data_IF_937941796996
#
_entry.id   IF_937941796996
#
_cell.length_a   1.000
_cell.length_b   1.000
_cell.length_c   1.000
_cell.angle_alpha   90.00
_cell.angle_beta   90.00
_cell.angle_gamma   90.00
#
_symmetry.space_group_name_H-M   'P 1'
#
loop_
_entity.id
_entity.type
_entity.pdbx_description
1 polymer ?
#
# COMPACT_ATOMS: atom_id res chain seq x y z
N UNK A 1 -15.25 47.50 -16.22
CA UNK A 1 -13.90 46.78 -16.89
C UNK A 1 -14.17 45.03 -16.09
N UNK A 2 -15.38 44.71 -16.95
CA UNK A 2 -15.38 43.07 -16.46
C UNK A 2 -13.79 42.31 -16.91
N UNK A 3 -13.75 41.99 -16.04
CA UNK A 3 -12.74 41.05 -16.45
C UNK A 3 -13.19 39.89 -15.66
N UNK A 4 -14.20 38.86 -15.77
CA UNK A 4 -14.10 37.32 -15.72
C UNK A 4 -12.23 37.10 -16.03
N UNK A 5 -11.73 36.90 -14.79
CA UNK A 5 -10.75 35.74 -15.18
C UNK A 5 -11.15 34.51 -15.22
N UNK A 6 -11.73 33.74 -15.91
CA UNK A 6 -12.10 31.93 -15.87
C UNK A 6 -10.94 31.45 -15.04
N UNK A 7 -11.46 31.32 -13.80
CA UNK A 7 -11.17 30.04 -13.03
C UNK A 7 -10.87 28.60 -13.73
N UNK A 8 -9.72 29.10 -14.16
CA UNK A 8 -9.33 27.44 -14.70
C UNK A 8 -9.44 26.16 -13.67
N UNK A 9 -10.52 26.03 -13.78
CA UNK A 9 -10.67 24.47 -12.97
C UNK A 9 -9.42 23.51 -12.90
N UNK A 10 -8.69 23.74 -12.46
CA UNK A 10 -7.77 22.51 -12.98
C UNK A 10 -7.93 21.33 -12.64
N UNK A 11 -8.00 20.64 -13.35
CA UNK A 11 -8.66 19.25 -13.42
C UNK A 11 -7.61 18.29 -12.15
N UNK A 12 -7.90 18.49 -10.79
CA UNK A 12 -7.47 18.17 -10.01
C UNK A 12 -7.51 16.80 -10.19
N UNK A 13 -6.94 15.71 -9.97
CA UNK A 13 -6.98 14.20 -9.97
C UNK A 13 -8.14 13.99 -9.43
N UNK A 14 -9.24 13.38 -9.91
CA UNK A 14 -10.75 13.26 -9.04
C UNK A 14 -10.58 12.41 -7.73
N UNK A 15 -11.17 12.67 -7.13
CA UNK A 15 -11.51 11.62 -5.60
C UNK A 15 -11.93 10.56 -6.64
N UNK A 16 -12.50 10.24 -7.89
CA UNK A 16 -12.67 8.68 -8.53
C UNK A 16 -10.90 7.73 -8.47
N UNK A 17 -10.22 8.21 -7.96
CA UNK A 17 -9.21 7.24 -8.57
C UNK A 17 -8.76 6.89 -6.99
N UNK A 18 -9.09 7.67 -5.89
CA UNK A 18 -8.63 7.03 -4.95
C UNK A 18 -9.92 5.89 -4.51
N UNK A 19 -11.13 6.19 -4.93
CA UNK A 19 -12.38 5.24 -4.55
C UNK A 19 -12.15 4.26 -5.50
N UNK A 20 -11.28 3.81 -6.16
CA UNK A 20 -11.15 2.77 -7.50
C UNK A 20 -10.06 2.01 -6.47
N UNK A 21 -9.08 3.01 -5.96
CA UNK A 21 -8.39 1.98 -5.08
C UNK A 21 -8.60 1.21 -3.70
N UNK A 22 -9.63 1.95 -3.90
CA UNK A 22 -10.42 2.12 -2.04
C UNK A 22 -11.24 0.19 -2.52
N UNK A 23 -12.03 0.43 -3.62
CA UNK A 23 -12.08 -0.73 -3.79
C UNK A 23 -11.60 -1.80 -4.16
N UNK A 24 -10.43 -1.61 -4.80
CA UNK A 24 -9.45 -2.81 -4.91
C UNK A 24 -8.92 -3.11 -3.44
N UNK A 25 -8.70 -2.54 -2.25
CA UNK A 25 -8.35 -2.61 -1.36
C UNK A 25 -9.06 -3.60 -0.61
N UNK A 26 -10.59 -3.08 -0.40
CA UNK A 26 -11.80 -3.77 -0.26
C UNK A 26 -11.72 -4.85 -0.99
N UNK A 27 -11.68 -5.61 -1.84
CA UNK A 27 -11.66 -6.73 -2.83
C UNK A 27 -10.89 -7.61 -2.25
N UNK A 28 -9.23 -6.71 -2.18
CA UNK A 28 -8.25 -7.76 -1.72
C UNK A 28 -8.30 -8.07 -0.06
N UNK A 29 -8.94 -7.25 0.81
CA UNK A 29 -9.19 -7.60 1.92
C UNK A 29 -10.13 -8.95 2.45
N UNK A 30 -11.26 -8.84 1.40
CA UNK A 30 -12.31 -9.48 1.36
C UNK A 30 -11.65 -11.22 1.28
N UNK A 31 -10.41 -11.10 0.24
CA UNK A 31 -10.19 -12.79 -0.43
C UNK A 31 -8.95 -12.79 0.88
N UNK A 32 -8.45 -11.58 1.28
CA UNK A 32 -7.72 -12.56 2.76
C UNK A 32 -8.50 -13.02 3.43
N UNK A 33 -9.60 -12.12 3.72
CA UNK A 33 -10.67 -13.20 4.86
C UNK A 33 -11.08 -14.03 4.37
N UNK A 34 -11.35 -14.59 3.35
CA UNK A 34 -12.14 -15.92 2.80
C UNK A 34 -10.84 -16.96 2.61
N UNK A 35 -9.98 -16.45 2.54
CA UNK A 35 -8.40 -17.23 2.36
C UNK A 35 -8.60 -18.13 3.78
N UNK A 36 -8.66 -16.95 5.07
CA UNK A 36 -8.34 -17.59 6.33
C UNK A 36 -9.11 -18.46 6.89
N UNK A 37 -10.84 -18.38 5.98
CA UNK A 37 -12.05 -19.36 5.80
C UNK A 37 -11.45 -20.65 4.92
N UNK A 38 -10.85 -20.96 4.50
CA UNK A 38 -10.47 -22.07 3.31
C UNK A 38 -9.23 -22.60 3.88
N UNK A 39 -8.34 -22.16 5.07
CA UNK A 39 -7.30 -22.56 5.80
C UNK A 39 -6.90 -24.34 6.03
N UNK A 40 -8.25 -25.01 5.56
CA UNK A 40 -7.99 -26.56 6.19
C UNK A 40 -7.52 -27.09 4.55
N UNK A 41 -7.81 -26.54 3.22
CA UNK A 41 -7.27 -26.74 2.04
C UNK A 41 -5.91 -26.44 1.93
N UNK A 42 -5.67 -25.20 2.50
CA UNK A 42 -4.48 -24.14 2.05
C UNK A 42 -3.60 -24.11 3.24
N UNK A 43 -3.21 -25.00 4.02
CA UNK A 43 -2.46 -25.46 5.40
C UNK A 43 -0.92 -24.75 5.28
N UNK A 44 0.07 -25.43 4.00
CA UNK A 44 1.66 -24.89 4.63
C UNK A 44 1.35 -23.47 3.36
N UNK A 45 0.57 -23.25 2.33
CA UNK A 45 0.45 -22.21 1.69
C UNK A 45 -0.20 -21.01 1.95
N UNK A 46 -0.73 -20.98 3.18
CA UNK A 46 -1.98 -20.30 3.82
C UNK A 46 -0.59 -18.89 4.01
N UNK A 47 -0.06 -18.83 4.96
CA UNK A 47 1.14 -18.21 5.37
C UNK A 47 1.83 -17.19 4.46
N UNK A 48 2.47 -17.62 3.27
CA UNK A 48 3.03 -17.30 2.33
C UNK A 48 1.83 -16.53 1.38
N UNK A 49 0.53 -16.85 1.12
CA UNK A 49 -0.26 -16.13 0.38
C UNK A 49 -0.69 -14.72 1.12
N UNK A 50 -0.99 -15.34 2.71
CA UNK A 50 -1.14 -14.08 3.34
C UNK A 50 -0.37 -12.98 3.45
N UNK A 51 0.92 -13.32 3.73
CA UNK A 51 1.98 -12.13 3.29
C UNK A 51 2.54 -11.48 2.04
N UNK A 52 1.88 -12.18 1.11
CA UNK A 52 1.73 -11.98 -0.19
C UNK A 52 0.63 -10.99 -0.21
N UNK A 53 -0.70 -11.14 -0.27
CA UNK A 53 -1.61 -10.16 -0.09
C UNK A 53 -1.46 -8.86 0.80
N UNK A 54 -0.65 -9.30 1.88
CA UNK A 54 -0.38 -7.93 3.18
C UNK A 54 0.83 -7.16 2.16
N UNK A 55 1.60 -7.81 1.69
CA UNK A 55 2.31 -6.74 0.88
C UNK A 55 2.00 -6.02 -0.04
N UNK A 56 0.66 -6.77 -1.05
CA UNK A 56 0.62 -6.34 -2.08
C UNK A 56 -0.34 -4.86 -1.42
N UNK A 57 -1.38 -5.00 -0.52
CA UNK A 57 -2.28 -3.94 0.00
C UNK A 57 -1.36 -2.86 0.75
N UNK A 58 -0.18 -3.02 1.62
CA UNK A 58 0.95 -2.44 1.70
C UNK A 58 1.27 -1.51 0.80
N UNK A 59 1.72 -1.93 0.02
CA UNK A 59 2.52 -1.25 -1.34
C UNK A 59 1.13 -0.41 -1.90
N UNK A 60 -0.16 -0.83 -2.12
CA UNK A 60 -1.31 -0.13 -2.75
C UNK A 60 -1.73 1.39 -1.71
N UNK A 61 -1.39 1.02 -0.23
CA UNK A 61 -1.69 2.08 0.54
C UNK A 61 -0.43 3.26 0.75
N UNK A 62 0.56 2.82 0.56
CA UNK A 62 1.53 3.98 0.09
C UNK A 62 1.92 4.04 -1.05
N UNK A 63 1.40 3.37 -1.92
CA UNK A 63 1.72 4.49 -3.56
C UNK A 63 0.30 5.76 -3.59
N UNK A 64 -0.75 5.09 -3.22
CA UNK A 64 -1.62 5.55 -3.15
C UNK A 64 -2.53 6.66 -2.18
N UNK A 65 -2.46 6.38 -1.00
CA UNK A 65 -3.05 7.22 0.05
C UNK A 65 -1.89 7.48 0.85
N UNK A 66 -0.90 7.11 0.98
CA UNK A 66 0.20 8.30 1.31
C UNK A 66 1.32 9.13 0.55
N UNK A 67 0.47 9.14 -0.55
CA UNK A 67 0.98 10.27 -1.79
C UNK A 67 2.53 10.10 -2.43
N UNK A 68 2.97 8.71 -1.81
CA UNK A 68 4.54 8.56 -2.44
C UNK A 68 4.66 8.36 -3.74
N UNK A 69 3.45 8.17 -4.69
CA UNK A 69 3.67 8.00 -6.29
C UNK A 69 3.41 9.77 -6.76
N UNK A 70 2.96 10.16 -5.99
CA UNK A 70 2.75 12.03 -6.14
C UNK A 70 3.65 13.00 -6.00
N UNK A 71 4.13 12.32 -4.43
CA UNK A 71 5.19 13.31 -3.59
C UNK A 71 6.44 13.64 -4.25
N UNK A 72 7.63 14.38 -4.01
CA UNK A 72 8.51 14.83 -4.66
C UNK A 72 9.54 13.14 -3.50
N UNK A 73 10.58 13.43 -4.98
CA UNK A 73 11.35 12.39 -4.52
C UNK A 73 12.22 11.93 -3.62
N UNK A 74 12.35 13.49 -2.75
CA UNK A 74 12.86 13.33 -1.26
C UNK A 74 12.25 12.66 -0.26
N UNK A 75 11.02 12.84 -0.24
CA UNK A 75 9.80 11.98 0.66
C UNK A 75 9.81 10.77 0.28
N UNK A 76 9.61 10.44 -0.34
CA UNK A 76 9.70 9.12 -1.26
C UNK A 76 11.21 7.97 -0.78
N UNK A 77 12.34 9.02 -1.26
CA UNK A 77 13.62 8.29 -0.45
C UNK A 77 13.64 8.61 1.06
N UNK A 78 13.22 8.98 1.84
CA UNK A 78 13.10 9.27 3.43
C UNK A 78 11.86 8.23 3.61
N UNK A 79 10.72 7.80 3.70
CA UNK A 79 10.03 6.73 3.63
C UNK A 79 10.64 5.38 3.17
N UNK A 80 11.64 5.11 2.16
CA UNK A 80 11.89 3.81 2.02
C UNK A 80 13.14 3.79 2.24
N UNK A 81 14.22 4.67 2.86
CA UNK A 81 15.03 4.54 3.79
C UNK A 81 14.59 3.98 5.61
N UNK A 82 13.45 4.43 5.69
CA UNK A 82 12.71 4.03 6.81
C UNK A 82 12.71 2.83 7.26
N UNK A 83 11.67 2.55 5.47
CA UNK A 83 11.49 1.03 5.40
C UNK A 83 12.72 -0.08 5.60
N UNK A 84 13.58 0.00 4.48
CA UNK A 84 15.04 -0.48 4.36
C UNK A 84 15.31 -0.87 5.91
N UNK A 85 15.43 0.11 6.98
CA UNK A 85 16.02 0.20 8.22
C UNK A 85 15.49 -0.57 9.10
N UNK A 86 14.17 -0.43 8.64
CA UNK A 86 12.61 -1.52 9.58
C UNK A 86 13.36 -2.88 9.51
N UNK A 87 13.36 -3.15 7.99
CA UNK A 87 13.12 -4.31 7.34
C UNK A 87 14.83 -5.09 8.05
N UNK A 88 16.10 -4.29 7.87
CA UNK A 88 17.19 -4.54 7.99
C UNK A 88 17.24 -4.53 9.87
N UNK A 89 16.70 -3.99 10.67
CA UNK A 89 17.00 -4.65 12.38
C UNK A 89 15.80 -5.54 12.11
N UNK A 90 14.24 -5.92 11.98
CA UNK A 90 13.71 -6.91 11.77
C UNK A 90 14.61 -8.50 11.11
N UNK A 91 15.21 -8.38 10.17
CA UNK A 91 16.29 -9.22 9.65
C UNK A 91 17.46 -9.69 10.62
N UNK A 92 18.35 -8.30 11.56
CA UNK A 92 19.21 -8.78 11.75
C UNK A 92 18.95 -9.36 13.43
N UNK A 93 17.33 -8.96 13.90
CA UNK A 93 16.60 -8.95 14.79
C UNK A 93 16.58 -11.06 14.73
N UNK A 94 16.04 -11.47 14.03
CA UNK A 94 15.79 -12.67 13.06
C UNK A 94 16.69 -13.39 13.19
N UNK A 95 18.10 -13.49 12.61
CA UNK A 95 19.28 -13.47 12.41
C UNK A 95 20.27 -14.10 14.08
N UNK A 96 20.07 -12.93 14.88
CA UNK A 96 20.48 -12.91 15.93
C UNK A 96 19.73 -14.18 16.83
N UNK A 97 18.62 -13.89 17.00
CA UNK A 97 17.84 -14.99 17.82
C UNK A 97 17.65 -16.01 16.60
N UNK A 98 17.52 -16.43 15.77
CA UNK A 98 17.81 -17.35 15.05
C UNK A 98 17.00 -18.84 15.36
N UNK A 99 16.58 -19.63 14.73
CA UNK A 99 17.53 -20.89 14.47
C UNK A 99 18.05 -21.71 15.95
#
# INVERSE_FOLDING_TARGET
>A
MQQERSVVERAHPGPATYVKVAVILAIVTVIEVATYYLVDYLQAALIPILLVLSAAKFVLVVGFYMHLKFDAPLLRGMFAWGMTVAIGITLAMLALYKI
#
